data_IF_137643102272
#
_entry.id   IF_137643102272
#
_cell.length_a   1.000
_cell.length_b   1.000
_cell.length_c   1.000
_cell.angle_alpha   90.00
_cell.angle_beta   90.00
_cell.angle_gamma   90.00
#
_symmetry.space_group_name_H-M   'P 1'
#
loop_
_entity.id
_entity.type
_entity.pdbx_description
1 polymer ?
#
# COMPACT_ATOMS: atom_id res chain seq x y z
N UNK A 1 20.34 13.78 -48.27
CA UNK A 1 19.91 12.61 -47.09
C UNK A 1 18.76 12.77 -46.35
N UNK A 2 17.64 12.03 -46.07
CA UNK A 2 16.36 11.96 -46.01
C UNK A 2 15.89 11.92 -44.57
N UNK A 3 16.13 13.07 -43.43
CA UNK A 3 15.71 12.88 -42.07
C UNK A 3 14.88 11.67 -41.85
N UNK A 4 14.41 10.87 -41.48
CA UNK A 4 13.75 9.89 -41.23
C UNK A 4 13.44 9.97 -39.92
N UNK A 5 12.85 11.45 -39.41
CA UNK A 5 11.88 11.66 -38.06
C UNK A 5 10.63 11.70 -38.58
N UNK A 6 10.06 10.67 -38.27
CA UNK A 6 8.67 10.43 -38.05
C UNK A 6 8.73 10.83 -36.81
N UNK A 7 7.52 11.81 -36.78
CA UNK A 7 6.98 12.68 -34.96
C UNK A 7 6.47 11.24 -34.41
N UNK A 8 6.86 11.47 -33.35
CA UNK A 8 6.11 9.96 -32.29
C UNK A 8 4.92 10.23 -31.96
N UNK A 9 4.33 9.31 -32.21
CA UNK A 9 3.22 9.16 -31.41
C UNK A 9 2.61 9.48 -30.51
N UNK A 10 2.03 10.35 -29.89
CA UNK A 10 1.77 11.03 -28.44
C UNK A 10 0.71 10.32 -28.14
N UNK A 11 0.32 9.89 -26.90
CA UNK A 11 -1.06 8.89 -26.33
C UNK A 11 -1.96 10.50 -25.84
N UNK A 12 -3.09 10.60 -26.23
CA UNK A 12 -3.46 11.60 -26.72
C UNK A 12 -4.59 12.11 -25.08
N UNK A 13 -4.98 10.50 -24.45
CA UNK A 13 -5.70 10.28 -23.63
C UNK A 13 -5.31 9.43 -22.70
N UNK A 14 -5.61 9.76 -20.87
CA UNK A 14 -5.49 8.73 -20.06
C UNK A 14 -7.01 8.47 -19.83
N UNK A 15 -7.61 7.37 -20.69
CA UNK A 15 -8.59 6.97 -20.07
C UNK A 15 -9.21 6.43 -19.00
N UNK A 16 -9.91 6.93 -17.59
CA UNK A 16 -9.95 5.60 -16.39
C UNK A 16 -10.90 4.86 -16.84
N UNK A 17 -11.53 3.62 -16.74
CA UNK A 17 -12.31 2.86 -16.96
C UNK A 17 -13.24 2.86 -15.88
N UNK A 18 -14.75 3.56 -16.24
CA UNK A 18 -15.45 3.99 -15.28
C UNK A 18 -16.41 2.41 -14.28
N UNK A 19 -16.62 1.36 -15.16
CA UNK A 19 -17.16 0.23 -14.61
C UNK A 19 -15.99 -0.56 -13.95
N UNK A 20 -14.94 -0.49 -13.49
CA UNK A 20 -13.34 -1.25 -13.08
C UNK A 20 -12.96 -0.55 -11.77
N UNK A 21 -13.43 0.31 -11.05
CA UNK A 21 -12.84 1.62 -10.26
C UNK A 21 -13.57 1.30 -9.01
N UNK A 22 -12.82 0.63 -7.95
CA UNK A 22 -13.33 0.62 -6.55
C UNK A 22 -12.85 1.48 -5.96
N UNK A 23 -12.94 1.44 -4.23
CA UNK A 23 -11.53 2.59 -3.82
C UNK A 23 -10.45 1.97 -3.40
N UNK A 24 -9.98 0.80 -4.08
CA UNK A 24 -8.51 0.21 -3.59
C UNK A 24 -8.12 -0.84 -5.50
N UNK A 25 -9.15 0.35 -6.34
CA UNK A 25 -8.33 -1.04 -7.57
C UNK A 25 -8.63 0.22 -8.99
N UNK A 26 -7.71 0.44 -9.62
CA UNK A 26 -8.40 1.69 -10.86
C UNK A 26 -7.73 0.74 -11.90
N UNK A 27 -8.68 0.81 -13.08
CA UNK A 27 -7.80 0.77 -14.42
C UNK A 27 -7.49 1.95 -15.23
N UNK A 28 -6.43 1.99 -16.00
CA UNK A 28 -6.04 3.02 -16.80
C UNK A 28 -5.44 2.65 -18.36
N UNK A 29 -5.91 2.88 -19.13
CA UNK A 29 -6.36 2.58 -21.07
C UNK A 29 -5.51 3.82 -21.27
N UNK A 30 -4.29 3.70 -21.38
CA UNK A 30 -3.29 4.71 -22.30
C UNK A 30 -2.70 4.42 -23.58
N UNK A 31 -3.93 4.98 -24.67
CA UNK A 31 -3.58 4.97 -26.15
C UNK A 31 -3.58 6.61 -26.90
N UNK A 32 -3.37 6.19 -28.39
CA UNK A 32 -2.12 5.27 -28.67
C UNK A 32 -1.26 5.50 -28.49
N UNK A 33 -0.16 4.33 -28.37
CA UNK A 33 1.39 4.34 -28.12
C UNK A 33 2.03 3.70 -29.48
N UNK A 34 3.31 4.49 -29.48
CA UNK A 34 4.31 3.69 -30.71
C UNK A 34 4.53 2.12 -30.24
N UNK A 35 4.54 1.51 -31.55
CA UNK A 35 5.37 -0.15 -31.09
C UNK A 35 6.04 -0.27 -30.29
N UNK A 36 5.94 -1.00 -29.36
CA UNK A 36 7.31 -1.90 -28.24
C UNK A 36 7.29 -0.47 -27.06
N UNK A 37 6.59 1.20 -27.09
CA UNK A 37 6.44 1.73 -25.79
C UNK A 37 5.26 1.45 -24.79
N UNK A 38 4.06 1.01 -25.21
CA UNK A 38 3.68 -0.15 -24.16
C UNK A 38 4.14 -1.02 -23.01
N UNK A 39 5.32 -1.35 -23.24
CA UNK A 39 5.94 -2.45 -22.63
C UNK A 39 7.43 -1.70 -21.97
N UNK A 40 7.76 -0.56 -22.36
CA UNK A 40 9.01 0.49 -22.08
C UNK A 40 8.29 1.67 -20.94
N UNK A 41 6.63 2.13 -21.24
CA UNK A 41 6.11 2.38 -19.91
C UNK A 41 5.76 1.83 -18.99
N UNK A 42 5.07 0.23 -18.72
CA UNK A 42 4.64 0.14 -18.85
C UNK A 42 5.17 -0.40 -17.50
N UNK A 43 6.68 -1.20 -17.80
CA UNK A 43 7.53 -1.95 -17.21
C UNK A 43 7.86 -0.68 -15.85
N UNK A 44 8.65 0.44 -16.44
CA UNK A 44 8.91 1.48 -15.67
C UNK A 44 7.75 1.91 -14.39
N UNK A 45 6.52 2.25 -14.81
CA UNK A 45 5.50 2.87 -13.91
C UNK A 45 5.33 1.52 -13.05
N UNK A 46 5.40 -0.02 -13.79
CA UNK A 46 5.33 -0.51 -12.62
C UNK A 46 6.19 -0.90 -11.68
N UNK A 47 7.82 -0.29 -11.68
CA UNK A 47 8.74 -0.55 -10.89
C UNK A 47 8.50 1.01 -9.88
N UNK A 48 8.33 2.10 -10.54
CA UNK A 48 8.01 2.98 -9.81
C UNK A 48 7.02 2.74 -8.46
N UNK A 49 5.95 2.00 -9.22
CA UNK A 49 4.79 2.01 -8.04
C UNK A 49 5.04 0.74 -7.34
N UNK A 50 5.83 0.28 -7.59
CA UNK A 50 6.30 -1.02 -6.55
C UNK A 50 7.00 -0.70 -5.20
N UNK A 51 7.96 0.18 -5.88
CA UNK A 51 9.40 0.63 -4.88
C UNK A 51 9.28 1.98 -4.47
N UNK A 52 8.62 3.00 -4.98
CA UNK A 52 8.98 4.18 -4.85
C UNK A 52 7.48 4.99 -4.02
N UNK A 53 6.53 3.92 -4.00
CA UNK A 53 5.38 5.09 -2.95
C UNK A 53 5.75 5.35 -1.56
N UNK A 54 5.58 6.40 -1.41
CA UNK A 54 5.89 6.97 -0.35
C UNK A 54 4.52 6.34 0.39
N UNK A 55 4.57 6.10 1.69
CA UNK A 55 3.39 6.10 2.96
C UNK A 55 3.47 5.90 4.46
N UNK A 56 2.56 5.35 5.13
CA UNK A 56 2.94 5.44 6.47
C UNK A 56 2.42 3.65 6.66
N UNK A 57 3.08 3.74 7.35
CA UNK A 57 2.96 1.93 7.78
C UNK A 57 3.46 1.96 9.62
N UNK A 58 3.07 0.78 9.67
CA UNK A 58 3.31 0.66 11.99
C UNK A 58 4.73 -0.36 11.29
N UNK A 59 6.09 0.46 11.86
CA UNK A 59 7.36 -0.10 11.72
C UNK A 59 7.90 -0.98 12.65
N UNK A 60 7.23 -0.76 14.02
CA UNK A 60 7.15 -1.34 15.52
C UNK A 60 6.20 -1.18 16.32
N UNK A 61 6.26 -2.58 17.40
CA UNK A 61 5.38 -2.65 17.97
C UNK A 61 5.96 -3.23 19.51
N UNK A 62 5.19 -2.85 20.34
CA UNK A 62 5.97 -2.78 21.99
C UNK A 62 4.22 -3.09 22.84
N UNK A 63 4.37 -4.59 22.76
CA UNK A 63 3.33 -5.01 23.73
C UNK A 63 3.88 -5.23 25.25
N UNK A 64 2.89 -5.14 25.83
CA UNK A 64 2.98 -5.08 27.22
C UNK A 64 3.35 -6.69 28.11
N UNK A 65 4.28 -6.68 28.77
CA UNK A 65 4.54 -9.04 29.33
C UNK A 65 5.11 -9.45 28.28
N UNK A 66 5.10 -8.95 27.05
CA UNK A 66 5.43 -10.27 26.17
C UNK A 66 7.28 -9.75 25.86
N UNK A 67 7.91 -10.85 25.65
CA UNK A 67 9.32 -9.86 25.18
C UNK A 67 10.08 -10.42 23.83
N UNK A 68 8.98 -11.53 23.23
CA UNK A 68 9.26 -12.10 21.50
C UNK A 68 8.07 -12.24 20.98
N UNK A 69 8.07 -12.63 19.88
CA UNK A 69 7.38 -12.70 18.95
C UNK A 69 6.58 -14.16 18.85
N UNK A 70 7.10 -15.24 19.42
CA UNK A 70 6.65 -16.26 19.39
C UNK A 70 6.28 -16.46 20.71
N UNK A 71 5.71 -15.55 21.33
CA UNK A 71 4.98 -15.76 22.92
C UNK A 71 3.48 -15.51 22.69
N UNK A 72 2.85 -16.10 23.87
CA UNK A 72 1.14 -16.03 23.84
C UNK A 72 0.70 -14.83 24.66
N UNK A 73 -0.30 -14.47 24.50
CA UNK A 73 -0.53 -13.37 26.01
C UNK A 73 -2.10 -13.66 26.56
N UNK A 74 -2.28 -14.16 27.55
CA UNK A 74 -3.57 -14.46 28.27
C UNK A 74 -4.98 -14.16 27.47
N UNK A 75 -5.65 -14.50 27.53
CA UNK A 75 -6.94 -13.78 27.48
C UNK A 75 -7.24 -13.45 25.98
N UNK A 76 -6.15 -13.53 24.86
CA UNK A 76 -6.07 -13.32 23.47
C UNK A 76 -6.06 -14.54 22.59
N UNK A 77 -6.98 -14.74 21.82
CA UNK A 77 -6.61 -16.16 20.85
C UNK A 77 -5.67 -16.36 20.11
N UNK A 78 -5.27 -14.96 19.10
CA UNK A 78 -4.37 -14.97 18.35
C UNK A 78 -2.78 -14.91 19.28
N UNK A 79 -1.91 -15.74 18.67
CA UNK A 79 -0.28 -15.76 19.01
C UNK A 79 -0.09 -13.89 18.45
N UNK A 80 1.41 -14.00 18.80
CA UNK A 80 1.77 -12.68 18.90
C UNK A 80 2.57 -12.54 17.75
N UNK A 81 2.64 -13.83 16.75
CA UNK A 81 2.76 -13.18 15.08
C UNK A 81 1.59 -13.50 14.37
N UNK A 82 0.78 -13.53 14.78
CA UNK A 82 -0.51 -13.56 13.89
C UNK A 82 -1.22 -12.22 14.36
N UNK A 83 -0.85 -11.51 15.80
CA UNK A 83 -1.23 -10.29 15.75
C UNK A 83 -0.21 -9.29 15.10
N UNK A 84 1.45 -9.37 14.85
CA UNK A 84 1.87 -8.46 14.06
C UNK A 84 2.12 -8.71 12.32
N UNK A 85 1.30 -9.49 12.00
CA UNK A 85 0.89 -9.92 10.72
C UNK A 85 -0.35 -9.09 9.99
N UNK A 86 -1.56 -9.43 11.37
CA UNK A 86 -2.98 -8.06 11.16
C UNK A 86 -1.92 -6.74 11.16
N UNK A 87 -1.54 -6.45 11.92
CA UNK A 87 -0.92 -4.99 12.39
C UNK A 87 0.00 -4.24 10.62
N UNK A 88 0.49 -5.27 10.02
CA UNK A 88 0.67 -5.01 8.34
C UNK A 88 0.35 -4.76 7.71
N UNK A 89 -1.00 -5.55 7.89
CA UNK A 89 -2.53 -4.98 6.66
C UNK A 89 -2.99 -3.79 7.52
N UNK A 90 -2.46 -3.23 8.58
CA UNK A 90 -3.19 -1.93 8.38
C UNK A 90 -2.99 -0.72 7.74
N UNK A 91 -3.88 -0.53 7.27
CA UNK A 91 -3.69 1.38 6.73
C UNK A 91 -3.37 2.71 7.17
N UNK A 92 -2.70 2.92 7.42
CA UNK A 92 -2.25 4.30 7.97
C UNK A 92 -2.08 5.59 6.81
N UNK A 93 -2.76 6.87 7.51
CA UNK A 93 -2.47 7.60 7.08
C UNK A 93 -1.94 8.71 7.75
N UNK A 94 -0.84 8.95 7.90
CA UNK A 94 0.31 10.48 8.84
C UNK A 94 -0.01 11.67 7.97
N UNK A 95 -0.11 12.70 9.08
CA UNK A 95 -0.35 13.84 8.63
C UNK A 95 1.20 14.37 9.29
N UNK A 96 1.93 14.99 8.51
CA UNK A 96 3.48 14.85 8.36
C UNK A 96 4.57 13.76 8.23
N UNK A 97 5.77 13.86 8.65
CA UNK A 97 6.61 13.07 7.94
C UNK A 97 7.34 12.02 9.22
N UNK A 98 7.05 13.11 10.26
CA UNK A 98 7.68 12.20 11.76
C UNK A 98 7.39 11.22 12.11
N UNK A 99 8.01 9.92 12.62
CA UNK A 99 7.43 8.84 13.17
C UNK A 99 6.57 9.36 14.55
N UNK A 100 5.14 8.60 14.83
CA UNK A 100 4.33 8.88 15.69
C UNK A 100 4.03 7.56 16.43
N UNK A 101 4.01 7.50 17.82
CA UNK A 101 3.80 6.43 18.66
C UNK A 101 2.29 6.22 19.13
N UNK A 102 1.65 5.35 18.83
CA UNK A 102 -0.30 4.91 18.93
C UNK A 102 -0.02 4.24 19.98
N UNK A 103 -0.76 4.53 20.86
CA UNK A 103 -1.07 3.65 22.37
C UNK A 103 -2.75 3.43 21.43
N UNK A 104 -3.08 1.66 21.95
CA UNK A 104 -3.75 0.80 21.98
C UNK A 104 -4.11 0.41 23.11
N UNK A 105 -5.31 0.82 24.04
CA UNK A 105 -5.80 -0.33 25.19
C UNK A 105 -7.37 -0.89 25.52
N UNK A 106 -7.39 -1.82 25.32
CA UNK A 106 -8.50 -2.45 25.01
C UNK A 106 -8.98 -3.64 26.53
N UNK A 107 -9.66 -3.68 26.80
CA UNK A 107 -10.36 -4.90 27.85
C UNK A 107 -11.63 -4.88 28.16
N UNK A 108 -12.12 -6.15 28.24
CA UNK A 108 -13.01 -7.34 28.26
C UNK A 108 -12.98 -7.82 26.81
N UNK A 109 -14.03 -8.90 26.32
CA UNK A 109 -14.41 -9.50 25.47
C UNK A 109 -14.75 -9.12 24.29
N UNK A 110 -13.95 -9.22 22.81
CA UNK A 110 -14.62 -9.14 21.41
C UNK A 110 -13.09 -8.96 20.63
N UNK A 111 -13.47 -8.20 19.57
CA UNK A 111 -12.92 -8.13 18.71
C UNK A 111 -12.15 -6.60 18.92
N UNK A 112 -10.64 -6.84 18.93
CA UNK A 112 -10.02 -5.75 18.59
C UNK A 112 -9.65 -4.92 17.00
N UNK A 113 -10.27 -3.78 16.73
CA UNK A 113 -10.40 -3.49 15.44
C UNK A 113 -9.25 -2.37 15.35
N UNK A 114 -8.83 -1.84 14.15
CA UNK A 114 -8.05 -1.10 13.72
C UNK A 114 -8.68 0.65 14.29
N UNK A 115 -10.16 0.50 14.51
CA UNK A 115 -10.60 1.65 15.01
C UNK A 115 -10.49 2.17 16.07
N UNK A 116 -9.87 0.80 17.15
CA UNK A 116 -10.05 1.57 18.67
C UNK A 116 -8.50 1.71 19.15
N UNK A 117 -7.82 1.83 17.63
CA UNK A 117 -6.32 2.46 18.00
C UNK A 117 -6.67 4.49 18.05
N UNK A 118 -6.01 4.98 19.56
CA UNK A 118 -6.27 6.21 20.11
C UNK A 118 -5.42 7.15 18.93
#
# INVERSE_FOLDING_TARGET
MQRNWRELIRPKKLEVDPDDHSRFYGKFVCEPLERGYGVTIGNSLRRVLISSLQGAAIVSVKIEGVLHEFSTIPGVVEDVTDILLNLKEVRCRLRGEEPRTIKLTKSGEGLVKAKDIL
#
